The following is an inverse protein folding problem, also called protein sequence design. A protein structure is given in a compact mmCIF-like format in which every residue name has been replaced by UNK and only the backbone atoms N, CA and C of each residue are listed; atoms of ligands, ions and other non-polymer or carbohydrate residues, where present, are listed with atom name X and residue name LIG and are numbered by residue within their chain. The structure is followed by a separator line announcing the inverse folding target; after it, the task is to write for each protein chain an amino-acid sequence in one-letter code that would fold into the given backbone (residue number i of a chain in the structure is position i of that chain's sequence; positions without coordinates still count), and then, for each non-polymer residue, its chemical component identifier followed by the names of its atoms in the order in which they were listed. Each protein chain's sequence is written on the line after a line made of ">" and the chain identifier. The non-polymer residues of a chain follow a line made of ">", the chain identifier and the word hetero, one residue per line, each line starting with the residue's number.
data_IF_771452011388
#
_entry.id   IF_771452011388
#
_cell.length_a   1.000
_cell.length_b   1.000
_cell.length_c   1.000
_cell.angle_alpha   90.00
_cell.angle_beta   90.00
_cell.angle_gamma   90.00
#
_symmetry.space_group_name_H-M   'P 1'
#
loop_
_entity.id
_entity.type
_entity.pdbx_description
1 polymer ?
#
# COMPACT_ATOMS: atom_id res chain seq x y z
N UNK A 1 62.90 -20.97 7.04
CA UNK A 1 62.78 -19.22 7.08
C UNK A 1 60.68 -19.77 7.64
N UNK A 2 60.72 -18.12 8.46
CA UNK A 2 59.17 -17.71 8.65
C UNK A 2 58.10 -17.50 7.04
N UNK A 3 57.32 -18.53 7.05
CA UNK A 3 56.66 -18.53 6.26
C UNK A 3 56.97 -18.94 5.03
N UNK A 4 57.79 -20.35 5.06
CA UNK A 4 58.10 -21.54 3.44
C UNK A 4 57.29 -22.42 4.16
N UNK A 5 56.35 -22.64 4.75
CA UNK A 5 55.17 -23.88 5.29
C UNK A 5 56.26 -24.20 6.57
N UNK A 6 57.13 -23.74 7.17
CA UNK A 6 57.54 -24.01 8.73
C UNK A 6 57.61 -23.39 8.89
N UNK A 7 57.46 -22.62 10.35
CA UNK A 7 57.47 -21.17 11.33
C UNK A 7 59.44 -21.65 11.99
N UNK A 8 59.59 -20.33 12.51
CA UNK A 8 61.12 -20.83 12.94
C UNK A 8 61.36 -21.23 14.05
N UNK A 9 60.13 -21.80 14.56
CA UNK A 9 60.36 -22.82 15.90
C UNK A 9 59.80 -24.26 15.16
N UNK A 10 59.88 -24.11 14.04
CA UNK A 10 59.52 -25.88 13.51
C UNK A 10 58.53 -26.48 13.01
N UNK A 11 57.51 -25.57 13.94
CA UNK A 11 55.84 -25.76 13.69
C UNK A 11 55.22 -25.64 12.55
N UNK A 12 54.54 -26.48 11.95
CA UNK A 12 53.64 -25.70 10.45
C UNK A 12 52.94 -24.54 10.42
N UNK A 13 53.17 -23.82 9.50
CA UNK A 13 53.08 -22.47 9.51
C UNK A 13 51.17 -22.82 9.54
N UNK A 14 50.36 -21.79 10.39
CA UNK A 14 49.06 -21.96 10.43
C UNK A 14 49.14 -20.48 11.06
N UNK A 15 47.63 -20.39 10.46
CA UNK A 15 47.05 -18.64 10.39
C UNK A 15 46.73 -18.59 12.29
N UNK A 16 47.31 -17.07 12.06
CA UNK A 16 47.93 -16.16 13.24
C UNK A 16 48.81 -16.31 13.82
N UNK A 17 50.20 -17.00 13.38
CA UNK A 17 51.51 -16.66 13.61
C UNK A 17 51.83 -15.24 13.66
N UNK A 18 51.27 -14.36 12.78
CA UNK A 18 52.18 -13.23 12.51
C UNK A 18 52.86 -13.31 11.52
N UNK A 19 52.76 -13.80 10.34
CA UNK A 19 53.69 -14.06 9.39
C UNK A 19 53.13 -14.68 8.38
N UNK A 20 52.51 -14.48 7.33
CA UNK A 20 51.65 -14.39 6.15
C UNK A 20 52.61 -15.78 5.13
N UNK A 21 51.82 -16.62 5.09
CA UNK A 21 52.67 -17.91 4.47
C UNK A 21 51.78 -18.38 3.15
N UNK A 22 52.73 -19.34 2.69
CA UNK A 22 51.83 -19.23 1.18
C UNK A 22 51.03 -20.26 1.18
N UNK A 23 49.50 -19.74 0.97
CA UNK A 23 48.42 -19.76 1.11
C UNK A 23 47.53 -18.96 1.89
N UNK A 24 47.74 -17.73 2.50
CA UNK A 24 47.32 -16.67 3.48
C UNK A 24 47.57 -15.44 2.45
N UNK A 25 46.49 -14.78 3.09
CA UNK A 25 46.40 -13.76 1.91
C UNK A 25 46.94 -12.61 3.23
N UNK A 26 46.65 -12.64 4.83
CA UNK A 26 47.13 -11.86 5.33
C UNK A 26 47.19 -12.80 6.87
N UNK A 27 47.84 -12.38 7.81
CA UNK A 27 48.36 -12.75 9.14
C UNK A 27 48.62 -11.53 9.82
N UNK A 28 47.52 -11.40 10.88
CA UNK A 28 47.41 -10.32 11.95
C UNK A 28 48.14 -10.54 13.71
N UNK A 29 48.70 -12.04 13.63
CA UNK A 29 49.30 -12.47 15.04
C UNK A 29 48.41 -13.36 15.72
N UNK A 30 47.03 -13.40 15.40
CA UNK A 30 45.92 -14.29 15.82
C UNK A 30 44.87 -14.63 14.92
N UNK A 31 43.83 -15.12 15.40
CA UNK A 31 42.66 -15.83 14.69
C UNK A 31 41.33 -15.76 14.81
N UNK A 32 41.73 -14.31 15.78
CA UNK A 32 40.15 -13.50 16.26
C UNK A 32 39.93 -13.13 14.68
N UNK A 33 38.41 -12.80 14.25
CA UNK A 33 37.58 -12.23 13.17
C UNK A 33 37.79 -10.82 13.59
N UNK A 34 37.61 -9.94 12.68
CA UNK A 34 37.28 -8.22 13.26
C UNK A 34 38.92 -7.42 13.02
N UNK A 35 39.88 -8.07 13.01
CA UNK A 35 40.75 -7.50 13.87
C UNK A 35 41.71 -7.52 12.72
N UNK A 36 41.35 -7.52 11.46
CA UNK A 36 42.64 -7.40 9.81
C UNK A 36 42.20 -8.62 9.32
N UNK A 37 42.64 -9.84 10.06
CA UNK A 37 42.26 -11.04 9.21
C UNK A 37 41.55 -12.39 9.45
N UNK A 38 41.20 -12.86 8.51
CA UNK A 38 40.05 -13.82 9.33
C UNK A 38 40.40 -14.80 9.87
N UNK A 39 39.96 -16.06 10.37
CA UNK A 39 40.53 -16.92 11.04
C UNK A 39 41.13 -18.13 9.73
N UNK A 40 40.44 -17.89 9.22
CA UNK A 40 41.19 -18.71 7.75
C UNK A 40 42.56 -18.46 7.06
N UNK A 41 42.66 -16.90 7.80
CA UNK A 41 43.55 -15.81 6.81
C UNK A 41 43.76 -15.70 5.66
N UNK A 42 42.06 -15.23 5.67
CA UNK A 42 41.82 -14.12 4.41
C UNK A 42 41.91 -12.83 4.71
N UNK A 43 41.65 -12.32 3.90
CA UNK A 43 41.79 -10.35 4.21
C UNK A 43 40.37 -10.14 4.11
N UNK A 44 40.27 -9.76 5.07
CA UNK A 44 38.89 -9.17 5.90
C UNK A 44 38.60 -7.69 5.27
N UNK A 45 37.79 -7.68 3.92
CA UNK A 45 37.13 -6.38 3.37
C UNK A 45 35.96 -6.44 2.89
N UNK A 46 35.09 -5.35 2.90
CA UNK A 46 33.62 -4.83 2.95
C UNK A 46 33.73 -4.96 1.33
N UNK A 47 32.77 -5.90 1.17
CA UNK A 47 32.43 -5.84 -0.90
C UNK A 47 33.23 -7.21 -1.18
N UNK A 48 33.92 -8.37 -0.52
CA UNK A 48 33.98 -9.64 -0.88
C UNK A 48 33.60 -10.88 -1.11
N UNK A 49 32.21 -10.31 -0.84
CA UNK A 49 31.40 -11.34 -0.96
C UNK A 49 31.16 -12.20 0.43
N UNK A 50 31.62 -11.78 1.21
CA UNK A 50 31.32 -12.68 2.26
C UNK A 50 31.41 -11.98 3.83
N UNK A 51 30.64 -12.59 4.53
CA UNK A 51 29.94 -11.89 5.92
C UNK A 51 31.08 -12.09 6.66
N UNK A 52 32.28 -10.98 7.69
CA UNK A 52 33.10 -11.32 8.38
C UNK A 52 33.72 -10.37 9.08
N UNK A 53 34.39 -10.95 10.28
CA UNK A 53 34.64 -9.74 11.15
C UNK A 53 33.16 -9.06 11.64
N UNK A 54 33.51 -7.60 12.06
CA UNK A 54 32.61 -7.09 12.50
C UNK A 54 31.25 -6.52 11.17
N UNK A 55 31.61 -7.11 10.19
CA UNK A 55 30.55 -6.86 9.15
C UNK A 55 29.07 -7.01 9.53
N UNK A 56 28.54 -6.15 9.03
CA UNK A 56 26.42 -6.91 9.15
C UNK A 56 26.30 -7.24 8.05
N UNK A 57 26.51 -7.20 6.75
CA UNK A 57 26.44 -7.63 5.93
C UNK A 57 27.60 -7.30 4.23
N UNK A 58 28.10 -7.84 3.36
CA UNK A 58 28.19 -7.86 2.48
C UNK A 58 27.62 -8.50 1.22
N UNK A 59 27.79 -7.87 -0.07
CA UNK A 59 26.92 -8.08 -1.55
C UNK A 59 27.50 -7.91 -2.03
N UNK A 60 29.10 -8.67 -1.98
CA UNK A 60 30.36 -8.64 -3.02
C UNK A 60 30.64 -7.19 -3.74
N UNK A 61 30.01 -5.87 -3.55
CA UNK A 61 30.83 -4.52 -4.06
C UNK A 61 30.87 -3.49 -3.05
N UNK A 62 30.97 -2.74 -2.97
CA UNK A 62 31.27 -1.58 -2.66
C UNK A 62 30.92 -0.01 -2.79
N UNK A 63 29.30 -0.65 -3.54
CA UNK A 63 28.20 0.59 -4.04
C UNK A 63 27.49 0.86 -2.65
N UNK A 64 27.18 1.88 -2.43
CA UNK A 64 26.08 2.49 -1.06
C UNK A 64 24.96 2.33 -2.47
N UNK A 65 23.75 1.70 -1.50
CA UNK A 65 22.95 1.93 -2.38
C UNK A 65 21.74 0.45 -1.95
N UNK A 66 22.36 -0.28 -2.38
CA UNK A 66 22.53 -1.94 -2.61
C UNK A 66 22.06 -2.45 -1.02
N UNK A 67 21.33 -1.88 -0.24
CA UNK A 67 21.42 -2.56 1.74
C UNK A 67 22.62 -2.62 2.34
N UNK A 68 24.20 -3.02 1.47
CA UNK A 68 24.98 -2.92 2.43
C UNK A 68 25.85 -1.95 1.62
N UNK A 69 26.32 -1.03 3.29
CA UNK A 69 27.14 0.31 2.72
C UNK A 69 28.31 -0.18 2.51
N UNK A 70 29.04 0.62 2.07
CA UNK A 70 30.68 0.38 1.20
C UNK A 70 31.05 0.22 2.89
N UNK A 71 30.95 0.47 4.49
CA UNK A 71 31.25 0.39 5.53
C UNK A 71 30.91 -1.30 6.18
N UNK A 72 29.93 -1.98 5.28
CA UNK A 72 29.62 -3.15 5.75
C UNK A 72 28.36 -3.14 7.06
N UNK A 73 27.71 -1.98 6.90
CA UNK A 73 26.43 -1.46 7.70
C UNK A 73 25.70 -1.65 7.52
N UNK A 74 24.39 -2.34 7.28
CA UNK A 74 23.24 -2.39 7.09
C UNK A 74 23.02 -1.28 6.70
N UNK A 75 22.20 -0.95 5.58
CA UNK A 75 21.37 0.26 5.07
C UNK A 75 20.05 0.02 5.79
N UNK A 76 19.82 1.31 6.26
CA UNK A 76 18.21 1.47 6.58
C UNK A 76 17.59 0.67 5.59
N UNK A 77 16.26 -0.27 5.96
CA UNK A 77 15.06 -0.77 5.14
C UNK A 77 14.35 -0.39 3.96
N UNK A 78 13.97 -0.31 2.81
CA UNK A 78 13.68 0.56 1.70
C UNK A 78 12.31 0.46 1.38
N UNK A 79 11.75 1.44 2.11
CA UNK A 79 10.02 1.76 1.94
C UNK A 79 10.00 2.02 0.85
N UNK A 80 8.58 1.31 0.32
CA UNK A 80 8.46 1.66 -1.58
C UNK A 80 6.74 2.06 -0.89
N UNK A 81 6.22 3.06 -1.15
CA UNK A 81 4.72 3.57 -0.98
C UNK A 81 3.80 4.12 -1.93
N UNK A 82 2.64 3.20 -1.80
CA UNK A 82 1.77 3.91 -3.25
C UNK A 82 1.01 4.80 -2.83
N UNK A 83 0.51 5.71 -3.58
CA UNK A 83 -0.54 6.95 -2.31
C UNK A 83 -1.70 6.44 -3.23
N UNK A 84 -2.75 6.50 -2.03
CA UNK A 84 -4.11 5.95 -2.31
C UNK A 84 -4.96 7.13 -3.55
N UNK A 85 -5.30 5.75 -4.00
CA UNK A 85 -6.28 7.03 -4.90
C UNK A 85 -7.66 6.37 -4.71
N UNK A 86 -8.28 7.66 -4.93
CA UNK A 86 -9.68 8.06 -4.44
C UNK A 86 -11.11 6.67 -5.42
N UNK A 87 -11.67 6.62 -5.07
CA UNK A 87 -12.70 5.40 -5.90
C UNK A 87 -12.87 6.24 -7.23
N UNK A 88 -12.93 5.02 -8.29
CA UNK A 88 -12.55 5.27 -9.80
C UNK A 88 -14.23 4.75 -10.21
N UNK A 89 -14.49 5.99 -11.16
CA UNK A 89 -15.93 6.13 -11.48
C UNK A 89 -15.83 5.75 -13.26
N UNK A 90 -16.48 4.72 -13.83
CA UNK A 90 -16.43 4.42 -14.77
C UNK A 90 -17.81 4.40 -16.00
N UNK A 91 -18.02 4.56 -16.80
CA UNK A 91 -19.44 4.86 -17.69
C UNK A 91 -19.46 4.17 -18.91
N UNK A 92 -20.33 3.01 -18.73
CA UNK A 92 -20.64 2.60 -20.62
C UNK A 92 -21.81 3.19 -21.18
N UNK A 93 -21.48 3.99 -21.99
CA UNK A 93 -22.60 4.36 -22.62
C UNK A 93 -23.59 3.65 -23.57
N UNK A 94 -24.87 4.55 -24.04
CA UNK A 94 -25.45 3.71 -24.78
C UNK A 94 -24.73 3.47 -25.96
N UNK A 95 -25.52 2.26 -26.68
CA UNK A 95 -24.94 2.15 -28.04
C UNK A 95 -22.54 1.63 -28.08
N UNK A 96 -22.54 1.80 -26.62
CA UNK A 96 -21.07 1.54 -26.49
C UNK A 96 -20.64 -0.13 -25.53
N UNK A 97 -20.52 -0.63 -26.08
CA UNK A 97 -20.17 -1.86 -24.83
C UNK A 97 -18.64 -2.34 -24.58
N UNK A 98 -17.38 -0.90 -24.60
CA UNK A 98 -16.39 -0.79 -23.79
C UNK A 98 -15.92 0.51 -23.66
N UNK A 99 -15.53 0.75 -22.94
CA UNK A 99 -14.75 1.85 -22.19
C UNK A 99 -12.88 1.58 -21.90
N UNK A 100 -12.26 2.49 -22.38
CA UNK A 100 -10.81 2.39 -21.74
C UNK A 100 -10.49 3.88 -21.56
N UNK A 101 -9.70 3.81 -19.87
CA UNK A 101 -9.28 4.93 -19.23
C UNK A 101 -7.51 4.42 -18.86
N UNK A 102 -7.14 5.62 -18.82
CA UNK A 102 -5.36 5.43 -18.30
C UNK A 102 -5.82 5.73 -16.97
N UNK A 103 -5.38 4.96 -15.86
CA UNK A 103 -5.36 5.66 -14.18
C UNK A 103 -3.73 5.95 -14.42
N UNK A 104 -3.56 6.89 -12.93
CA UNK A 104 -2.12 7.29 -12.73
C UNK A 104 -2.01 7.12 -10.98
N UNK A 105 -1.30 6.16 -10.97
CA UNK A 105 -1.01 5.83 -9.57
C UNK A 105 0.40 6.79 -8.79
N UNK A 106 0.66 6.58 -8.14
CA UNK A 106 1.80 7.03 -7.58
C UNK A 106 3.08 6.84 -6.53
N UNK A 107 3.61 6.13 -7.02
CA UNK A 107 4.68 5.43 -6.54
C UNK A 107 6.01 6.18 -5.85
N UNK A 108 6.56 6.11 -4.54
CA UNK A 108 7.37 7.00 -3.71
C UNK A 108 8.15 6.42 -3.43
N UNK A 109 9.44 6.56 -3.09
CA UNK A 109 10.77 5.91 -2.62
C UNK A 109 10.36 6.96 -1.19
N UNK A 110 10.22 6.22 -0.11
CA UNK A 110 9.89 6.63 1.28
C UNK A 110 11.11 6.89 2.47
N UNK A 111 11.88 6.18 1.76
CA UNK A 111 13.13 6.12 2.36
C UNK A 111 13.67 7.64 2.27
N UNK A 112 14.08 8.18 2.96
CA UNK A 112 14.78 9.45 3.42
C UNK A 112 16.26 9.47 4.41
N UNK A 113 17.30 8.80 3.23
CA UNK A 113 18.76 8.51 3.64
C UNK A 113 19.20 10.19 3.60
N UNK A 114 20.28 10.51 4.29
CA UNK A 114 20.89 12.12 4.40
C UNK A 114 21.39 11.75 3.13
N UNK A 115 21.66 12.92 2.55
CA UNK A 115 22.18 13.20 1.05
C UNK A 115 23.66 13.08 1.90
N UNK A 116 24.69 12.64 0.83
CA UNK A 116 24.72 11.97 -0.72
C UNK A 116 24.11 10.92 -0.85
N UNK A 117 24.16 9.99 0.26
CA UNK A 117 23.71 8.26 -0.22
C UNK A 117 22.07 8.30 -0.62
N UNK A 118 21.77 8.89 -1.63
CA UNK A 118 20.30 8.95 -2.21
C UNK A 118 20.13 7.91 -3.57
N UNK A 119 20.94 6.94 -3.24
CA UNK A 119 20.33 5.83 -4.23
C UNK A 119 19.07 5.65 -4.73
N UNK A 120 18.04 6.21 -5.91
CA UNK A 120 17.56 5.68 -6.09
C UNK A 120 16.72 4.05 -6.07
N UNK A 121 15.86 3.42 -5.84
CA UNK A 121 15.28 2.09 -5.75
C UNK A 121 14.91 1.77 -7.35
N UNK A 122 14.98 0.52 -7.44
CA UNK A 122 14.03 0.22 -8.77
C UNK A 122 12.76 -0.23 -8.21
N UNK A 123 12.13 0.07 -8.69
CA UNK A 123 10.71 0.03 -7.71
C UNK A 123 9.83 -0.44 -9.14
N UNK A 124 9.34 -1.99 -8.92
CA UNK A 124 8.61 -2.44 -9.64
C UNK A 124 6.82 -2.20 -9.01
N UNK A 125 5.99 -1.81 -10.16
CA UNK A 125 4.63 -1.67 -9.76
C UNK A 125 4.20 -3.17 -10.49
N UNK A 126 3.31 -3.98 -9.04
CA UNK A 126 2.08 -5.00 -10.27
C UNK A 126 1.20 -4.42 -10.27
N UNK A 127 0.45 -4.54 -10.65
CA UNK A 127 -1.45 -4.75 -11.14
C UNK A 127 -2.01 -5.57 -11.38
N UNK A 128 -2.71 -5.93 -10.39
CA UNK A 128 -4.30 -7.06 -10.46
C UNK A 128 -5.78 -6.95 -10.70
N UNK A 129 -6.73 -7.25 -11.72
CA UNK A 129 -7.75 -7.35 -11.48
C UNK A 129 -8.89 -7.46 -10.33
N UNK A 130 -7.89 -8.26 -8.92
CA UNK A 130 -8.79 -8.14 -7.59
C UNK A 130 -10.14 -8.99 -8.01
N UNK A 131 -11.17 -8.06 -7.40
CA UNK A 131 -12.43 -8.61 -8.03
C UNK A 131 -13.28 -8.19 -9.13
N UNK A 132 -12.67 -7.65 -9.65
CA UNK A 132 -13.24 -7.17 -10.94
C UNK A 132 -12.79 -7.89 -11.84
N UNK A 133 -13.53 -8.23 -12.79
CA UNK A 133 -13.48 -9.59 -13.82
C UNK A 133 -12.12 -9.21 -14.73
N UNK A 134 -11.79 -10.31 -15.06
CA UNK A 134 -10.35 -10.88 -15.25
C UNK A 134 -10.24 -10.29 -17.05
N UNK A 135 -8.99 -9.36 -17.24
CA UNK A 135 -8.40 -8.38 -18.25
C UNK A 135 -9.42 -7.13 -18.02
N UNK A 136 -9.95 -6.26 -17.00
CA UNK A 136 -10.06 -5.30 -16.19
C UNK A 136 -8.70 -4.16 -16.43
N UNK A 137 -7.63 -4.52 -15.99
CA UNK A 137 -5.80 -4.38 -16.75
C UNK A 137 -5.57 -4.75 -18.03
N UNK A 138 -5.32 -3.83 -18.54
CA UNK A 138 -4.41 -4.25 -19.64
C UNK A 138 -3.16 -3.30 -19.55
N UNK A 139 -2.20 -4.76 -20.23
CA UNK A 139 -0.87 -4.53 -20.32
C UNK A 139 -0.30 -4.19 -18.56
N UNK A 140 0.73 -3.91 -18.84
CA UNK A 140 1.89 -3.90 -17.70
C UNK A 140 1.65 -2.15 -17.00
N UNK A 141 1.89 -1.84 -15.97
CA UNK A 141 1.93 -0.74 -15.43
C UNK A 141 3.19 0.19 -16.26
N UNK A 142 2.68 1.65 -16.78
CA UNK A 142 4.28 2.02 -17.31
C UNK A 142 4.02 3.44 -16.18
N UNK A 143 5.82 3.01 -16.39
CA UNK A 143 6.67 4.28 -14.93
C UNK A 143 7.31 5.14 -15.98
N UNK A 144 7.14 4.73 -17.14
CA UNK A 144 8.69 5.38 -17.97
C UNK A 144 7.90 6.61 -19.10
N UNK A 145 7.27 7.95 -18.68
CA UNK A 145 6.52 8.68 -19.62
C UNK A 145 7.23 9.09 -21.10
N UNK A 146 6.61 8.63 -22.58
CA UNK A 146 7.53 8.46 -23.63
C UNK A 146 8.37 7.23 -23.82
N UNK A 147 8.47 6.31 -23.27
CA UNK A 147 9.28 5.50 -23.98
C UNK A 147 7.84 4.13 -23.93
N UNK A 148 7.48 3.79 -25.83
CA UNK A 148 6.42 3.10 -25.56
C UNK A 148 7.16 1.70 -25.30
N UNK A 149 5.84 0.98 -24.35
CA UNK A 149 5.75 -0.36 -23.72
C UNK A 149 5.75 0.10 -22.27
N UNK A 150 5.58 -1.36 -21.98
CA UNK A 150 5.09 -1.35 -20.53
C UNK A 150 6.20 -1.22 -19.28
N UNK A 151 6.75 -0.88 -19.34
CA UNK A 151 7.76 -0.56 -18.14
C UNK A 151 6.98 -0.19 -16.81
N UNK A 152 7.23 -1.77 -16.26
CA UNK A 152 6.57 -1.95 -14.68
C UNK A 152 7.85 -2.07 -13.94
N UNK A 153 8.56 -0.87 -14.41
CA UNK A 153 10.02 -0.97 -13.08
C UNK A 153 10.58 0.04 -13.72
N UNK A 154 10.99 1.01 -12.36
CA UNK A 154 12.03 2.26 -12.74
C UNK A 154 12.47 2.69 -11.64
N UNK A 155 13.36 3.23 -11.67
CA UNK A 155 14.52 4.16 -10.77
C UNK A 155 13.51 5.19 -10.12
N UNK A 156 13.35 5.18 -8.58
CA UNK A 156 12.10 6.54 -8.34
C UNK A 156 13.60 6.60 -7.10
N UNK A 157 13.51 7.82 -6.59
CA UNK A 157 14.68 8.60 -6.61
C UNK A 157 13.96 8.97 -4.82
N UNK A 158 14.75 8.80 -3.46
CA UNK A 158 14.09 9.08 -2.43
C UNK A 158 14.08 10.25 -2.35
N UNK A 159 12.43 9.91 -1.64
CA UNK A 159 11.67 11.09 -1.27
C UNK A 159 10.88 11.71 -2.21
N UNK A 160 11.23 11.25 -4.02
CA UNK A 160 9.82 11.75 -4.94
C UNK A 160 9.02 10.90 -5.28
N UNK A 161 7.92 11.09 -5.81
CA UNK A 161 6.96 10.26 -6.63
C UNK A 161 7.30 9.62 -7.96
N UNK A 162 6.92 8.92 -8.66
CA UNK A 162 6.81 8.40 -9.85
C UNK A 162 5.51 8.36 -10.27
N UNK A 163 4.88 8.86 -11.20
CA UNK A 163 3.75 8.27 -11.74
C UNK A 163 3.97 6.88 -12.60
N UNK A 164 2.89 6.06 -11.75
CA UNK A 164 2.84 4.69 -12.74
C UNK A 164 0.92 4.65 -13.45
N UNK A 165 1.36 4.77 -14.65
CA UNK A 165 0.36 4.76 -15.81
C UNK A 165 -0.13 3.35 -15.99
N UNK A 166 -1.74 3.03 -15.74
CA UNK A 166 -2.39 1.75 -15.90
C UNK A 166 -3.42 2.17 -16.69
N UNK A 167 -3.41 0.94 -17.98
CA UNK A 167 -4.58 1.02 -19.05
C UNK A 167 -5.74 0.02 -18.11
N UNK A 168 -7.09 0.70 -18.07
CA UNK A 168 -8.57 0.17 -17.28
C UNK A 168 -8.96 -0.20 -18.96
N UNK A 169 -9.43 -1.00 -18.93
CA UNK A 169 -10.28 -1.34 -19.92
C UNK A 169 -11.80 -2.46 -19.70
N UNK A 170 -13.09 -1.51 -19.88
CA UNK A 170 -14.54 -2.22 -19.21
C UNK A 170 -15.02 -2.57 -20.08
N UNK A 171 -15.43 -3.32 -20.25
CA UNK A 171 -16.60 -3.94 -21.10
C UNK A 171 -18.06 -4.68 -20.10
N UNK A 172 -19.00 -4.27 -20.92
CA UNK A 172 -20.51 -4.28 -20.99
C UNK A 172 -20.76 -5.65 -20.16
N UNK A 173 -20.12 -6.76 -20.54
CA UNK A 173 -20.41 -7.93 -20.45
C UNK A 173 -19.42 -8.44 -18.82
N UNK A 174 -18.38 -7.48 -18.35
CA UNK A 174 -18.05 -7.39 -17.30
C UNK A 174 -18.74 -7.48 -15.94
N UNK A 175 -19.73 -6.16 -16.54
CA UNK A 175 -20.92 -5.75 -15.83
C UNK A 175 -22.07 -5.49 -16.01
N UNK A 176 -22.50 -6.32 -15.75
CA UNK A 176 -24.10 -7.06 -16.38
C UNK A 176 -25.20 -6.46 -15.56
N UNK A 177 -25.17 -6.04 -14.74
CA UNK A 177 -25.69 -5.66 -13.67
C UNK A 177 -25.74 -3.95 -12.84
N UNK A 178 -24.92 -3.43 -14.10
CA UNK A 178 -24.18 -2.03 -13.51
C UNK A 178 -25.69 -1.38 -14.57
N UNK A 179 -26.08 -0.50 -13.58
CA UNK A 179 -26.78 0.63 -14.21
C UNK A 179 -26.69 2.14 -13.80
N UNK A 180 -27.57 2.77 -14.34
CA UNK A 180 -27.32 4.18 -13.93
C UNK A 180 -26.92 5.33 -12.38
N UNK A 181 -27.83 4.57 -11.98
CA UNK A 181 -28.12 4.63 -10.39
C UNK A 181 -27.33 3.52 -9.53
N UNK A 182 -27.02 2.22 -10.44
CA UNK A 182 -26.83 1.61 -9.34
C UNK A 182 -25.17 1.15 -10.03
N UNK A 183 -23.87 1.42 -9.13
CA UNK A 183 -22.89 1.13 -10.19
C UNK A 183 -22.75 0.00 -9.68
N UNK A 184 -22.19 -1.49 -10.58
CA UNK A 184 -21.47 -2.55 -10.08
C UNK A 184 -20.36 -2.08 -9.64
N UNK A 185 -20.01 -2.53 -8.59
CA UNK A 185 -18.48 -2.78 -7.57
C UNK A 185 -17.63 -4.12 -7.51
N UNK A 186 -16.30 -3.26 -7.67
CA UNK A 186 -15.31 -4.69 -7.79
C UNK A 186 -13.64 -3.29 -7.29
N UNK A 187 -12.74 -4.34 -6.83
CA UNK A 187 -11.67 -3.57 -6.12
C UNK A 187 -10.71 -4.40 -7.23
N UNK A 188 -9.71 -3.12 -7.69
CA UNK A 188 -8.38 -3.42 -8.10
C UNK A 188 -7.19 -3.42 -7.10
N UNK A 189 -5.93 -4.42 -7.45
CA UNK A 189 -4.72 -4.37 -6.33
C UNK A 189 -3.93 -4.01 -7.28
N UNK A 190 -3.23 -2.84 -6.45
CA UNK A 190 -1.63 -2.52 -6.97
C UNK A 190 -0.53 -2.72 -6.06
N UNK A 191 0.44 -3.36 -6.36
CA UNK A 191 1.22 -3.30 -5.25
C UNK A 191 2.66 -3.22 -5.96
N UNK A 192 3.46 -2.27 -4.79
CA UNK A 192 4.63 -1.75 -5.14
C UNK A 192 6.07 -2.86 -4.45
N UNK A 193 6.77 -2.92 -5.33
CA UNK A 193 7.63 -3.57 -4.40
C UNK A 193 9.07 -3.40 -4.92
N UNK A 194 10.11 -3.38 -4.33
CA UNK A 194 11.54 -2.80 -4.01
C UNK A 194 12.03 -3.98 -4.67
N UNK A 195 13.30 -3.56 -5.99
CA UNK A 195 13.48 -4.94 -6.16
C UNK A 195 15.27 -4.69 -5.94
N UNK A 196 15.49 -5.40 -5.09
CA UNK A 196 16.47 -5.87 -3.94
C UNK A 196 17.15 -7.37 -4.04
N UNK A 197 17.98 -7.81 -3.85
CA UNK A 197 17.95 -9.26 -3.85
C UNK A 197 17.73 -9.81 -2.67
N UNK A 198 16.50 -10.35 -2.48
CA UNK A 198 16.11 -10.81 -1.47
C UNK A 198 15.60 -10.52 -0.14
N UNK A 199 15.39 -9.34 -0.45
CA UNK A 199 14.88 -8.47 0.67
C UNK A 199 13.40 -7.52 0.47
N UNK A 200 13.15 -8.46 1.24
CA UNK A 200 11.17 -7.58 1.29
C UNK A 200 11.07 -6.35 2.35
N UNK A 201 10.45 -5.59 1.54
CA UNK A 201 10.39 -4.29 2.08
C UNK A 201 9.25 -4.87 3.49
N UNK A 202 9.44 -4.35 4.90
CA UNK A 202 9.25 -4.65 6.41
C UNK A 202 7.50 -4.24 6.40
N UNK A 203 7.16 -2.94 5.46
CA UNK A 203 6.68 -2.01 5.67
C UNK A 203 5.08 -2.24 4.69
N UNK A 204 5.09 -3.82 4.70
CA UNK A 204 4.24 -4.13 3.51
C UNK A 204 3.03 -3.67 3.49
N UNK A 205 1.66 -2.96 4.52
CA UNK A 205 1.08 -2.27 4.19
C UNK A 205 0.98 -1.03 3.84
N UNK A 206 1.52 -0.45 3.22
CA UNK A 206 1.46 0.55 2.70
C UNK A 206 2.20 0.56 1.04
N UNK A 207 2.99 -0.05 0.83
CA UNK A 207 3.35 -0.78 -0.40
C UNK A 207 2.18 -1.57 -1.42
N UNK A 208 0.90 -1.87 -1.12
CA UNK A 208 -0.33 -2.00 -1.44
C UNK A 208 -1.92 -1.59 -1.59
N UNK A 209 -1.83 -1.00 -2.48
CA UNK A 209 -3.31 -0.18 -2.39
C UNK A 209 -4.71 -1.14 -3.35
N UNK A 210 -5.67 -0.66 -2.82
CA UNK A 210 -6.82 -1.41 -3.25
C UNK A 210 -7.63 -0.26 -3.68
N UNK A 211 -8.09 -0.28 -4.52
CA UNK A 211 -9.11 0.69 -5.59
C UNK A 211 -10.61 0.64 -6.12
N UNK A 212 -10.93 0.63 -4.81
CA UNK A 212 -12.76 0.67 -5.56
C UNK A 212 -13.15 1.58 -6.67
N UNK A 213 -13.51 0.33 -7.92
CA UNK A 213 -13.83 0.60 -9.46
C UNK A 213 -15.45 1.04 -9.23
N UNK A 214 -16.12 2.07 -9.72
CA UNK A 214 -17.72 1.88 -9.37
C UNK A 214 -17.81 1.77 -11.27
N UNK A 215 -18.78 0.92 -11.79
CA UNK A 215 -18.62 0.68 -13.27
C UNK A 215 -20.17 1.22 -13.30
N UNK A 216 -20.58 1.89 -14.47
CA UNK A 216 -22.21 2.53 -14.00
C UNK A 216 -22.58 2.26 -15.93
N UNK A 217 -23.70 1.74 -16.06
CA UNK A 217 -24.17 2.06 -17.55
C UNK A 217 -25.31 2.31 -18.03
N UNK A 218 -25.36 2.83 -18.91
CA UNK A 218 -27.04 3.22 -19.67
C UNK A 218 -27.31 2.19 -20.73
N UNK A 219 -28.61 2.12 -20.76
CA UNK A 219 -28.88 0.69 -21.79
C UNK A 219 -30.22 -0.10 -20.82
N UNK A 220 -30.77 -0.90 -21.58
CA UNK A 220 -31.67 -1.37 -20.91
C UNK A 220 -31.25 -2.36 -19.90
N UNK A 221 -32.08 -1.95 -18.70
CA UNK A 221 -31.30 -2.30 -17.25
C UNK A 221 -31.98 -4.06 -17.48
N UNK A 222 -31.05 -5.03 -16.61
CA UNK A 222 -31.75 -6.07 -16.18
C UNK A 222 -32.90 -5.75 -15.18
N UNK A 223 -34.03 -6.54 -15.66
CA UNK A 223 -34.71 -6.14 -14.17
C UNK A 223 -35.08 -7.48 -13.06
N UNK A 224 -33.77 -6.89 -12.25
CA UNK A 224 -34.33 -7.55 -11.03
C UNK A 224 -34.57 -6.64 -10.31
N UNK A 225 -35.64 -7.53 -9.37
CA UNK A 225 -36.65 -6.70 -7.83
C UNK A 225 -35.69 -6.58 -7.14
N UNK A 226 -36.07 -5.50 -6.51
CA UNK A 226 -35.84 -4.59 -5.14
C UNK A 226 -35.29 -3.27 -4.88
N UNK A 227 -35.93 -2.22 -4.13
CA UNK A 227 -35.40 -1.17 -4.32
C UNK A 227 -33.79 -0.98 -3.65
N UNK A 228 -32.91 -0.76 -4.37
CA UNK A 228 -31.62 -0.81 -4.01
C UNK A 228 -31.32 0.40 -3.80
N UNK A 229 -30.59 0.77 -2.50
CA UNK A 229 -29.94 1.79 -2.22
C UNK A 229 -28.59 1.69 -2.40
N UNK A 230 -27.46 2.72 -2.56
CA UNK A 230 -26.43 2.97 -2.59
C UNK A 230 -25.84 3.67 -1.74
N UNK A 231 -24.93 2.90 -0.79
CA UNK A 231 -24.01 4.03 0.14
C UNK A 231 -22.52 4.52 -0.95
N UNK A 232 -22.81 5.92 -1.11
CA UNK A 232 -21.26 6.43 -1.97
C UNK A 232 -20.44 6.30 -1.41
N UNK A 233 -19.32 5.81 -2.38
CA UNK A 233 -18.01 5.42 -2.26
C UNK A 233 -17.25 6.77 -1.38
N UNK A 234 -16.51 6.44 -0.34
CA UNK A 234 -15.62 6.90 0.97
C UNK A 234 -14.19 7.36 0.11
N UNK A 235 -13.54 8.95 0.10
CA UNK A 235 -12.70 8.74 -0.24
C UNK A 235 -11.64 8.48 0.84
N UNK A 236 -9.90 8.27 0.16
CA UNK A 236 -9.37 7.84 1.20
C UNK A 236 -9.20 9.40 2.51
N UNK A 237 -8.58 9.30 3.47
CA UNK A 237 -8.37 10.11 4.54
C UNK A 237 -6.99 9.90 5.40
N UNK A 238 -6.44 11.11 5.01
CA UNK A 238 -4.93 11.78 5.61
C UNK A 238 -5.15 12.00 7.02
N UNK A 239 -5.19 11.28 8.12
CA UNK A 239 -4.54 12.00 9.72
C UNK A 239 -3.32 12.14 10.09
N UNK A 240 -2.94 13.47 10.52
CA UNK A 240 -1.69 13.49 11.27
C UNK A 240 -2.33 13.45 12.84
N UNK A 241 -1.47 12.80 13.51
CA UNK A 241 -0.84 12.88 15.06
C UNK A 241 0.44 14.06 15.47
N UNK A 242 -0.33 15.19 15.46
CA UNK A 242 0.65 16.51 16.17
C UNK A 242 1.59 16.07 17.24
N UNK A 243 2.84 16.75 17.00
CA UNK A 243 3.49 16.31 18.05
C UNK A 243 3.21 16.80 20.03
N UNK A 244 3.28 15.80 20.40
CA UNK A 244 2.63 16.25 22.02
C UNK A 244 0.99 15.83 22.24
N UNK A 245 0.60 15.14 21.29
CA UNK A 245 -0.68 15.09 20.69
C UNK A 245 -0.81 13.49 21.13
N UNK A 246 -1.74 12.60 21.90
CA UNK A 246 -2.14 11.15 22.00
C UNK A 246 -2.72 10.65 20.85
N UNK A 247 -4.11 11.73 20.49
CA UNK A 247 -4.41 11.38 19.28
C UNK A 247 -5.26 11.98 18.38
N UNK A 248 -5.56 11.57 17.58
CA UNK A 248 -6.44 12.74 16.52
C UNK A 248 -7.92 11.72 16.18
N UNK A 249 -8.98 13.48 16.09
CA UNK A 249 -10.37 12.63 15.85
C UNK A 249 -10.46 13.22 14.63
N UNK A 250 -11.21 12.79 13.62
CA UNK A 250 -11.72 12.91 11.86
C UNK A 250 -12.98 12.68 12.24
N UNK A 251 -14.43 13.34 11.21
CA UNK A 251 -15.37 13.03 11.48
C UNK A 251 -15.57 13.18 9.56
N UNK A 252 -15.76 11.77 8.91
CA UNK A 252 -15.69 11.33 7.46
C UNK A 252 -17.61 11.80 7.31
N UNK A 253 -17.83 12.41 6.26
CA UNK A 253 -19.02 12.62 5.78
C UNK A 253 -19.64 11.30 4.99
N UNK A 254 -20.90 10.67 5.01
CA UNK A 254 -21.13 9.44 4.23
C UNK A 254 -22.91 10.11 3.46
N UNK A 255 -22.72 9.21 2.19
CA UNK A 255 -23.58 9.79 1.66
C UNK A 255 -24.64 8.58 1.34
N UNK A 256 -25.61 8.14 1.23
CA UNK A 256 -26.65 6.95 1.32
C UNK A 256 -27.54 7.36 0.53
N UNK A 257 -27.75 7.20 -0.85
CA UNK A 257 -29.14 7.15 -1.96
C UNK A 257 -29.81 6.19 -2.18
N UNK A 258 -31.11 6.40 -2.23
CA UNK A 258 -32.09 5.18 -2.68
C UNK A 258 -31.99 5.53 -4.61
N UNK A 259 -32.24 3.99 -4.94
CA UNK A 259 -31.56 4.19 -6.81
C UNK A 259 -33.06 4.57 -7.11
N UNK A 260 -34.05 3.88 -7.03
CA UNK A 260 -35.56 3.92 -7.15
C UNK A 260 -36.19 5.12 -6.74
N UNK A 261 -37.28 5.55 -7.88
CA UNK A 261 -38.10 6.63 -7.62
C UNK A 261 -39.26 6.22 -7.83
N UNK A 262 -40.07 5.26 -6.61
CA UNK A 262 -41.14 5.33 -6.46
C UNK A 262 -41.99 6.09 -5.90
N UNK A 263 -43.64 6.81 -6.23
CA UNK A 263 -44.48 7.59 -5.55
C UNK A 263 -44.23 7.06 -4.05
N UNK A 264 -44.43 8.77 -3.41
CA UNK A 264 -44.15 8.76 -1.80
C UNK A 264 -45.51 7.64 -1.53
N UNK A 265 -46.79 7.17 -1.84
CA UNK A 265 -47.48 6.44 -2.18
C UNK A 265 -47.24 4.30 -1.77
N UNK A 266 -46.38 4.40 -2.83
CA UNK A 266 -45.94 3.01 -3.20
C UNK A 266 -44.75 3.13 -2.36
N UNK A 267 -44.11 3.49 -1.80
CA UNK A 267 -42.39 3.13 -1.09
C UNK A 267 -42.52 4.48 0.12
N UNK A 268 -43.38 3.63 1.12
CA UNK A 268 -43.53 4.19 2.28
C UNK A 268 -41.89 4.36 3.44
N UNK A 269 -41.14 4.28 2.46
CA UNK A 269 -39.43 4.34 2.81
C UNK A 269 -38.91 3.25 3.36
N UNK A 270 -37.85 2.34 3.21
CA UNK A 270 -37.03 1.41 4.14
C UNK A 270 -36.62 2.31 5.02
N UNK A 271 -36.28 1.68 6.59
CA UNK A 271 -35.12 1.87 7.51
C UNK A 271 -33.79 1.52 7.15
N UNK A 272 -32.78 2.17 6.45
CA UNK A 272 -31.22 1.64 6.49
C UNK A 272 -30.84 1.78 7.73
N UNK A 273 -30.16 0.84 8.53
CA UNK A 273 -29.34 1.07 9.12
C UNK A 273 -27.73 0.91 8.32
N UNK A 274 -26.72 2.14 9.16
CA UNK A 274 -24.86 2.09 8.91
C UNK A 274 -24.55 1.32 9.92
N UNK A 275 -23.72 0.16 9.83
CA UNK A 275 -22.88 -0.40 10.63
C UNK A 275 -21.22 0.46 9.93
N UNK A 276 -20.42 0.33 11.00
CA UNK A 276 -18.80 0.51 10.21
C UNK A 276 -18.04 -0.56 11.34
N UNK A 277 -16.94 -1.21 10.90
CA UNK A 277 -15.98 -2.03 11.20
C UNK A 277 -14.39 -1.49 11.12
N UNK A 278 -13.91 -1.98 12.50
CA UNK A 278 -12.28 -1.22 12.23
C UNK A 278 -11.11 -1.66 11.32
N UNK A 279 -12.31 -3.28 10.33
CA UNK A 279 -11.47 -3.57 9.62
C UNK A 279 -10.16 -3.88 9.62
N UNK A 280 -9.17 -3.06 9.10
CA UNK A 280 -7.67 -3.82 9.68
C UNK A 280 -7.31 -2.63 10.42
N UNK A 281 -8.01 -1.68 11.03
CA UNK A 281 -7.48 -0.47 11.32
C UNK A 281 -7.36 -1.00 12.89
N UNK A 282 -6.91 -0.50 13.71
CA UNK A 282 -6.68 -1.14 15.41
C UNK A 282 -7.53 -0.52 15.66
N UNK A 283 -8.11 -1.28 16.74
CA UNK A 283 -9.81 -1.78 17.48
C UNK A 283 -10.03 -0.37 17.92
N UNK A 284 -11.00 0.19 17.81
CA UNK A 284 -11.64 1.35 18.70
C UNK A 284 -11.37 2.85 17.84
N UNK A 285 -10.86 2.44 16.46
CA UNK A 285 -10.18 3.37 15.18
C UNK A 285 -12.32 3.56 14.96
N UNK A 286 -12.92 3.00 14.86
CA UNK A 286 -14.33 3.69 14.43
C UNK A 286 -15.60 3.86 15.34
N UNK A 287 -15.70 5.21 15.49
CA UNK A 287 -16.75 5.58 16.47
C UNK A 287 -18.21 5.38 15.73
N UNK A 288 -19.43 5.47 16.67
CA UNK A 288 -20.48 5.65 16.16
C UNK A 288 -21.03 6.08 15.09
N UNK A 289 -21.46 5.53 14.10
CA UNK A 289 -22.30 6.26 12.82
C UNK A 289 -23.39 6.82 12.72
N UNK A 290 -23.37 8.53 12.66
CA UNK A 290 -24.41 9.07 13.06
C UNK A 290 -25.14 9.57 11.37
N UNK A 291 -26.11 9.61 11.74
CA UNK A 291 -27.19 10.69 10.22
C UNK A 291 -27.41 11.86 10.89
N UNK A 292 -27.05 13.17 10.22
CA UNK A 292 -27.84 14.32 10.25
C UNK A 292 -29.19 14.13 9.70
N UNK A 293 -30.18 13.63 11.05
CA UNK A 293 -31.23 13.85 10.49
C UNK A 293 -32.13 15.84 11.11
N UNK A 294 -32.49 16.28 10.25
CA UNK A 294 -32.81 18.07 10.35
C UNK A 294 -33.42 18.11 11.74
N UNK A 295 -32.41 18.02 12.59
CA UNK A 295 -32.59 18.84 14.29
C UNK A 295 -33.22 17.49 15.51
N UNK A 296 -33.48 16.47 15.03
CA UNK A 296 -33.21 15.53 15.89
C UNK A 296 -32.25 14.37 16.07
N UNK A 297 -32.50 13.22 17.30
CA UNK A 297 -31.47 12.19 17.86
C UNK A 297 -30.98 11.99 17.14
N UNK A 298 -29.47 11.38 17.40
CA UNK A 298 -28.42 10.90 16.80
C UNK A 298 -28.70 9.65 16.53
N UNK A 299 -29.17 8.83 15.54
CA UNK A 299 -29.49 7.60 15.12
C UNK A 299 -28.73 7.14 13.65
N UNK A 300 -28.68 5.47 14.25
CA UNK A 300 -27.55 4.82 13.44
C UNK A 300 -28.38 4.05 12.26
N UNK A 301 -30.06 4.52 12.14
CA UNK A 301 -31.18 4.44 11.36
C UNK A 301 -31.56 5.31 10.81
N UNK A 302 -31.88 5.41 9.17
CA UNK A 302 -32.78 6.19 8.77
C UNK A 302 -33.87 5.77 7.95
N UNK A 303 -34.85 6.37 7.87
CA UNK A 303 -36.02 6.12 6.68
C UNK A 303 -35.71 6.96 5.48
N UNK A 304 -35.43 5.79 4.55
CA UNK A 304 -34.78 6.62 3.20
C UNK A 304 -35.95 6.14 2.33
N UNK A 305 -36.40 7.47 1.59
CA UNK A 305 -37.67 7.32 0.31
C UNK A 305 -36.68 7.02 -1.11
N UNK A 306 -37.34 6.27 -1.54
CA UNK A 306 -36.96 6.71 -3.51
C UNK A 306 -36.42 7.76 -3.79
N UNK A 307 -35.31 7.81 -4.12
CA UNK A 307 -35.20 9.14 -4.99
C UNK A 307 -34.08 10.06 -4.34
N UNK A 308 -34.27 9.83 -2.71
CA UNK A 308 -33.77 10.63 -1.67
C UNK A 308 -32.24 9.74 -1.57
N UNK A 309 -31.62 11.48 -0.86
CA UNK A 309 -30.29 11.36 0.02
C UNK A 309 -30.05 11.45 1.34
N UNK A 310 -29.97 10.86 1.59
CA UNK A 310 -29.79 11.23 3.52
C UNK A 310 -27.95 11.45 3.64
N UNK A 311 -27.50 12.10 4.07
CA UNK A 311 -25.73 12.44 4.70
C UNK A 311 -25.87 11.89 6.29
N UNK A 312 -24.64 10.98 6.70
CA UNK A 312 -24.53 10.92 7.81
C UNK A 312 -23.04 11.14 8.15
N UNK A 313 -22.60 10.78 9.46
CA UNK A 313 -20.88 11.33 9.60
C UNK A 313 -20.42 10.38 10.24
N UNK A 314 -19.42 9.67 10.10
CA UNK A 314 -18.75 8.50 10.67
C UNK A 314 -17.38 9.43 11.25
N UNK A 315 -18.03 8.84 12.73
CA UNK A 315 -16.49 9.61 13.98
C UNK A 315 -15.15 8.74 14.04
N UNK A 316 -13.81 9.14 13.65
CA UNK A 316 -13.11 8.06 13.24
C UNK A 316 -11.76 8.63 14.81
N UNK A 317 -11.14 7.64 15.76
CA UNK A 317 -10.41 8.38 16.65
C UNK A 317 -9.37 7.48 16.08
N UNK A 318 -7.70 7.91 15.99
CA UNK A 318 -6.70 7.75 15.93
C UNK A 318 -5.76 7.49 17.11
N UNK A 319 -5.14 6.24 17.65
CA UNK A 319 -4.56 6.53 18.88
C UNK A 319 -3.04 6.40 18.98
N UNK A 320 -2.12 7.63 19.08
CA UNK A 320 -0.72 7.10 19.09
C UNK A 320 -0.11 5.95 19.17
N UNK A 321 -0.69 5.33 20.25
CA UNK A 321 -0.62 4.09 21.27
C UNK A 321 -0.61 2.69 20.21
N UNK A 322 -1.52 3.13 19.62
CA UNK A 322 -1.74 1.90 18.37
C UNK A 322 -1.96 2.23 17.43
N UNK A 323 -0.91 2.79 16.35
CA UNK A 323 0.14 2.94 15.59
C UNK A 323 1.18 3.27 15.94
N UNK A 324 2.33 2.76 15.21
CA UNK A 324 3.83 2.99 14.78
C UNK A 324 3.60 3.62 13.08
N UNK A 325 4.73 4.59 12.97
CA UNK A 325 4.84 5.30 11.88
C UNK A 325 6.18 5.37 11.38
N UNK A 326 6.69 4.61 10.50
CA UNK A 326 7.89 4.53 9.84
C UNK A 326 8.75 5.97 9.54
N UNK A 327 8.36 6.67 9.14
CA UNK A 327 8.79 8.29 8.85
C UNK A 327 7.44 8.64 8.67
N UNK A 328 8.08 10.11 8.54
CA UNK A 328 6.87 10.99 7.83
C UNK A 328 6.26 11.29 6.31
N UNK A 329 7.23 10.49 5.78
CA UNK A 329 7.44 9.87 4.41
C UNK A 329 6.44 8.69 3.92
N UNK A 330 6.32 7.88 4.79
CA UNK A 330 6.05 6.86 4.88
C UNK A 330 4.43 6.41 6.25
N UNK A 331 3.59 6.88 5.55
CA UNK A 331 2.05 6.82 6.40
C UNK A 331 1.75 5.12 6.81
N UNK A 332 1.41 5.22 8.18
CA UNK A 332 0.85 3.50 8.29
C UNK A 332 -0.58 3.92 7.66
N UNK A 333 -0.98 2.33 6.94
CA UNK A 333 -1.97 2.48 6.35
C UNK A 333 -3.03 1.15 6.98
N UNK A 334 -4.46 1.67 6.78
CA UNK A 334 -5.16 0.79 7.70
C UNK A 334 -6.80 1.03 6.78
N UNK A 335 -7.44 -0.43 6.67
CA UNK A 335 -8.51 -0.04 6.35
C UNK A 335 -10.07 0.03 7.06
N UNK A 336 -11.52 0.83 6.96
CA UNK A 336 -12.51 0.78 7.72
C UNK A 336 -13.65 0.16 6.80
N UNK A 337 -14.61 -0.75 7.00
CA UNK A 337 -15.12 -1.28 6.36
C UNK A 337 -16.81 -0.51 7.02
N UNK A 338 -17.41 0.21 6.02
CA UNK A 338 -19.04 1.12 6.00
C UNK A 338 -19.89 0.14 5.50
N UNK A 339 -20.97 -0.21 6.16
CA UNK A 339 -21.71 -1.32 5.86
C UNK A 339 -23.51 -0.67 6.14
N UNK A 340 -24.44 -0.49 5.03
CA UNK A 340 -25.53 -0.08 5.22
C UNK A 340 -26.12 -1.40 4.77
N UNK A 341 -27.23 -1.47 5.79
CA UNK A 341 -28.07 -3.14 5.80
C UNK A 341 -29.72 -2.54 6.14
N UNK A 342 -30.45 -3.14 5.61
CA UNK A 342 -32.12 -2.63 5.31
C UNK A 342 -32.85 -4.01 5.33
N UNK A 343 -33.86 -3.67 6.38
CA UNK A 343 -34.57 -5.21 6.50
C UNK A 343 -35.04 -6.18 5.09
N UNK A 344 -35.14 -7.13 5.20
CA UNK A 344 -35.00 -7.73 3.46
C UNK A 344 -33.67 -7.42 2.52
N UNK A 345 -33.33 -8.81 2.18
CA UNK A 345 -31.83 -9.34 2.03
C UNK A 345 -31.41 -8.90 0.95
N UNK A 346 -30.77 -7.03 0.84
CA UNK A 346 -30.25 -6.36 -0.04
C UNK A 346 -28.71 -6.81 0.12
N UNK A 347 -28.60 -7.51 -1.38
CA UNK A 347 -27.11 -8.76 -1.68
C UNK A 347 -26.49 -8.40 -2.32
N UNK A 348 -26.17 -7.01 -2.88
CA UNK A 348 -25.22 -6.20 -4.22
C UNK A 348 -24.40 -5.65 -3.08
N UNK A 349 -23.19 -5.68 -3.95
CA UNK A 349 -22.20 -4.94 -3.13
C UNK A 349 -22.21 -3.26 -2.98
N UNK A 350 -23.09 -2.70 -3.42
CA UNK A 350 -23.31 -1.52 -3.64
C UNK A 350 -23.72 -0.87 -2.01
N UNK A 351 -23.62 -1.75 -0.83
CA UNK A 351 -23.96 -1.46 0.18
C UNK A 351 -22.72 -1.20 1.31
N UNK A 352 -21.81 -1.97 1.11
CA UNK A 352 -20.68 -1.67 1.49
C UNK A 352 -19.69 -0.90 0.40
N UNK A 353 -18.89 -0.01 1.50
CA UNK A 353 -17.54 0.52 1.20
C UNK A 353 -16.39 0.90 2.11
N UNK A 354 -14.92 0.72 1.35
CA UNK A 354 -13.98 0.56 2.21
C UNK A 354 -13.43 2.08 2.24
N UNK A 355 -13.29 2.78 3.47
CA UNK A 355 -12.11 3.48 3.80
C UNK A 355 -11.20 3.38 3.94
N UNK A 356 -10.27 3.86 3.16
CA UNK A 356 -8.83 3.79 3.28
C UNK A 356 -8.39 4.84 4.11
N UNK A 357 -7.86 4.91 5.48
CA UNK A 357 -7.01 5.70 6.40
C UNK A 357 -5.41 6.08 6.00
N UNK A 358 -5.29 6.86 5.79
CA UNK A 358 -3.57 6.81 5.62
C UNK A 358 -3.01 7.95 6.99
N UNK A 359 -2.46 7.29 8.27
CA UNK A 359 -1.83 7.89 9.56
C UNK A 359 -0.31 8.13 9.53
N UNK A 360 -0.20 9.20 10.12
CA UNK A 360 1.36 9.60 10.44
C UNK A 360 1.34 10.15 11.96
N UNK A 361 1.50 9.55 12.46
CA UNK A 361 2.11 9.56 13.82
C UNK A 361 3.63 10.63 14.64
N UNK A 362 3.52 11.76 14.32
CA UNK A 362 4.67 12.62 14.68
C UNK A 362 5.02 12.49 16.27
N UNK A 363 5.02 11.50 16.58
CA UNK A 363 5.79 11.32 18.19
C UNK A 363 6.65 10.49 18.21
N UNK A 364 6.16 9.71 17.22
CA UNK A 364 7.44 8.62 16.95
C UNK A 364 9.01 8.27 16.29
N UNK A 365 8.78 9.58 15.60
CA UNK A 365 9.79 10.02 14.32
C UNK A 365 11.31 10.93 15.19
#
# INVERSE_FOLDING_TARGET
>A
VNGDGCDINCTRSRCGNGVVSPGEECDDGNVISGDGCDRNCLLEQCGNGRVEGNEECDDGNTTDGDLCRSNCRRAPIHDSVLLPLPPLTLALTAGHDTVTRVVTLQVKNADILPAPERPGHLIQVIANDGTCPTGTIVGLPDLVSGIPGDQDTALVRGGFGTPARVHLHVTRAGFPNATRKIPQRCTLTFTARTLLDGVFDPTAANNTVEVELNVTATGPAPQTALPAFVLKSVRPVSLSIDRGNSQVVHNVPLMLSAADRLSAIADPGRTITLSASDGTCPPGTVGPVQFMVQGRDVQNAVPLKGGRTVSGTLGLTMSSAAVTTASGAAPTRCTVVVTATAAGTDTGAHHATTLTLEVSDHNDF
#
